data_IF_610435700084
#
_entry.id   IF_610435700084
#
_cell.length_a   1.000
_cell.length_b   1.000
_cell.length_c   1.000
_cell.angle_alpha   90.00
_cell.angle_beta   90.00
_cell.angle_gamma   90.00
#
_symmetry.space_group_name_H-M   'P 1'
#
loop_
_entity.id
_entity.type
_entity.pdbx_description
1 polymer ?
#
# COMPACT_ATOMS: atom_id res chain seq x y z
N UNK A 1 2.79 -13.77 -8.47
CA UNK A 1 2.17 -13.49 -6.95
C UNK A 1 1.28 -13.57 -6.58
N UNK A 2 0.19 -13.82 -6.18
CA UNK A 2 -0.86 -13.76 -5.70
C UNK A 2 -1.13 -12.44 -4.53
N UNK A 3 -2.62 -12.08 -4.44
CA UNK A 3 -2.59 -10.55 -3.90
C UNK A 3 -2.21 -10.26 -2.63
N UNK A 4 -2.37 -11.58 -1.52
CA UNK A 4 -2.07 -11.72 -0.27
C UNK A 4 -0.64 -11.82 0.02
N UNK A 5 -0.12 -12.47 -1.13
CA UNK A 5 1.82 -12.10 -1.28
C UNK A 5 1.83 -10.32 -1.39
N UNK A 6 1.46 -10.17 -2.47
CA UNK A 6 1.46 -8.40 -2.87
C UNK A 6 1.52 -7.65 -1.89
N UNK A 7 0.37 -7.83 -1.22
CA UNK A 7 -0.11 -7.30 0.21
C UNK A 7 1.02 -7.41 1.27
N UNK A 8 1.64 -8.88 0.96
CA UNK A 8 2.38 -8.80 2.26
C UNK A 8 3.59 -8.22 2.10
N UNK A 9 3.97 -7.81 0.61
CA UNK A 9 4.99 -7.37 0.04
C UNK A 9 5.23 -5.89 0.24
N UNK A 10 4.28 -5.53 -0.23
CA UNK A 10 3.89 -3.99 0.47
C UNK A 10 3.76 -3.62 1.72
N UNK A 11 3.43 -4.40 3.04
CA UNK A 11 3.38 -3.96 4.11
C UNK A 11 4.57 -3.93 4.53
N UNK A 12 5.61 -4.73 4.42
CA UNK A 12 7.17 -5.08 4.83
C UNK A 12 7.69 -3.81 4.35
N UNK A 13 7.61 -3.24 2.38
CA UNK A 13 8.55 -2.52 1.82
C UNK A 13 7.85 -0.92 2.94
N UNK A 14 6.84 -1.01 2.80
CA UNK A 14 6.33 0.15 3.99
C UNK A 14 6.97 0.57 5.10
N UNK A 15 6.77 -0.48 5.93
CA UNK A 15 7.70 -0.91 7.20
C UNK A 15 9.15 -1.00 7.28
N UNK A 16 9.75 -1.07 6.24
CA UNK A 16 11.45 -0.92 5.96
C UNK A 16 11.44 0.58 5.82
N UNK A 17 10.79 1.62 5.12
CA UNK A 17 10.94 2.71 4.52
C UNK A 17 10.70 3.84 5.23
N UNK A 18 9.26 3.40 6.16
CA UNK A 18 9.59 4.24 7.51
C UNK A 18 10.61 4.03 8.59
N UNK A 19 10.88 2.51 8.95
CA UNK A 19 12.50 2.97 9.59
C UNK A 19 13.60 3.29 9.10
N UNK A 20 13.83 3.25 7.76
CA UNK A 20 14.64 3.59 7.18
C UNK A 20 14.71 5.38 7.19
N UNK A 21 16.34 6.09 7.76
CA UNK A 21 16.75 6.79 7.38
C UNK A 21 16.69 7.85 6.14
N UNK A 22 15.63 8.52 5.95
CA UNK A 22 15.00 9.25 4.45
C UNK A 22 13.80 10.25 5.07
N UNK A 23 13.16 10.50 3.83
CA UNK A 23 12.69 11.88 3.89
C UNK A 23 11.33 10.42 3.68
N UNK A 24 10.08 11.39 5.05
CA UNK A 24 8.98 10.80 4.91
C UNK A 24 7.91 11.16 3.96
N UNK A 25 7.76 10.82 2.24
CA UNK A 25 6.86 10.68 1.63
C UNK A 25 5.54 10.09 2.04
N UNK A 26 4.46 11.33 1.95
CA UNK A 26 3.28 10.72 1.42
C UNK A 26 2.97 9.64 0.57
N UNK A 27 2.03 8.99 0.18
CA UNK A 27 1.97 7.97 -1.17
C UNK A 27 1.81 8.88 -2.00
N UNK A 28 1.20 10.04 -2.30
CA UNK A 28 1.41 10.99 -3.82
C UNK A 28 2.54 11.55 -3.93
N UNK A 29 3.32 12.37 -3.20
CA UNK A 29 4.40 12.53 -3.20
C UNK A 29 5.56 11.41 -3.85
N UNK A 30 5.62 10.06 -3.51
CA UNK A 30 6.09 8.87 -3.74
C UNK A 30 5.70 8.88 -5.33
N UNK A 31 4.34 8.30 -5.22
CA UNK A 31 3.57 7.77 -6.66
C UNK A 31 4.37 9.38 -7.95
N UNK A 32 4.29 10.58 -7.49
CA UNK A 32 5.15 11.88 -8.31
C UNK A 32 6.56 11.35 -8.64
N UNK A 33 7.29 11.34 -7.53
CA UNK A 33 8.26 11.09 -8.00
C UNK A 33 8.85 9.65 -8.52
N UNK A 34 8.43 8.79 -8.38
CA UNK A 34 8.37 7.62 -8.91
C UNK A 34 8.10 7.74 -10.91
N UNK A 35 7.20 8.25 -10.68
CA UNK A 35 6.42 8.38 -12.30
C UNK A 35 7.60 9.65 -12.92
N UNK A 36 7.92 10.73 -12.44
CA UNK A 36 8.90 11.75 -13.05
C UNK A 36 10.23 10.96 -13.30
N UNK A 37 10.52 9.69 -12.71
CA UNK A 37 11.80 9.06 -12.95
C UNK A 37 11.68 7.99 -13.32
N UNK A 38 10.46 7.34 -13.54
CA UNK A 38 10.65 6.11 -14.45
C UNK A 38 10.02 6.26 -15.76
N UNK A 39 9.32 6.99 -15.83
CA UNK A 39 8.30 7.47 -17.40
C UNK A 39 9.40 8.17 -18.15
N UNK A 40 9.53 8.42 -19.26
CA UNK A 40 9.92 9.68 -20.58
C UNK A 40 9.25 10.73 -20.12
N UNK A 41 9.99 11.62 -20.38
CA UNK A 41 9.42 12.85 -20.01
C UNK A 41 9.02 13.69 -21.67
N UNK A 42 8.69 14.74 -21.43
CA UNK A 42 8.68 15.95 -20.49
C UNK A 42 7.91 15.75 -19.66
N UNK A 43 7.87 16.12 -18.22
CA UNK A 43 6.78 16.12 -17.22
C UNK A 43 6.33 17.47 -16.84
N UNK A 44 5.14 17.86 -16.99
CA UNK A 44 4.99 18.81 -17.05
C UNK A 44 3.65 18.80 -15.36
N UNK A 45 3.33 20.01 -14.30
CA UNK A 45 2.29 19.38 -13.34
C UNK A 45 0.87 18.89 -13.71
N UNK A 46 0.32 19.87 -15.21
CA UNK A 46 -0.65 19.37 -15.84
C UNK A 46 -0.09 17.73 -16.42
N UNK A 47 0.45 17.80 -17.13
CA UNK A 47 0.48 16.02 -17.58
C UNK A 47 0.93 15.20 -16.53
N UNK A 48 1.31 15.35 -14.95
CA UNK A 48 0.85 14.61 -14.00
C UNK A 48 -0.10 14.83 -13.14
N UNK A 49 -1.29 16.01 -13.53
CA UNK A 49 -2.14 15.93 -12.84
C UNK A 49 -3.09 15.30 -13.50
N UNK A 50 -2.93 15.10 -14.99
CA UNK A 50 -3.79 14.22 -15.73
C UNK A 50 -3.49 12.64 -15.41
N UNK A 51 -2.44 12.39 -15.36
CA UNK A 51 -1.60 11.18 -15.71
C UNK A 51 -2.19 10.49 -14.15
N UNK A 52 -2.44 10.84 -13.10
CA UNK A 52 -2.66 10.12 -11.61
C UNK A 52 -3.95 10.94 -11.20
N UNK A 53 -5.05 11.43 -12.10
CA UNK A 53 -6.23 11.78 -11.84
C UNK A 53 -5.93 12.68 -10.76
N UNK A 54 -5.16 13.41 -10.93
CA UNK A 54 -4.83 14.45 -9.34
C UNK A 54 -5.49 15.84 -10.16
N UNK A 55 -5.88 17.07 -8.81
CA UNK A 55 -6.05 17.83 -9.60
C UNK A 55 -4.90 18.83 -9.32
N UNK A 56 -4.45 20.08 -10.06
CA UNK A 56 -3.52 20.65 -10.26
C UNK A 56 -2.54 21.39 -8.73
N UNK A 57 -3.32 21.79 -7.43
CA UNK A 57 -3.12 22.15 -6.55
C UNK A 57 -2.47 20.96 -5.72
N UNK A 58 -3.29 19.73 -5.60
CA UNK A 58 -2.72 18.64 -5.02
C UNK A 58 -1.03 18.13 -5.80
N UNK A 59 -1.17 18.55 -6.68
CA UNK A 59 0.26 18.14 -7.70
C UNK A 59 0.99 19.11 -6.78
N UNK A 60 0.99 20.57 -7.89
CA UNK A 60 1.65 21.43 -7.36
C UNK A 60 2.32 21.50 -5.67
N UNK A 61 1.49 21.62 -5.16
CA UNK A 61 1.83 21.51 -3.33
C UNK A 61 2.43 20.10 -3.09
N UNK A 62 2.37 18.93 -3.91
CA UNK A 62 3.43 17.82 -3.54
C UNK A 62 5.04 18.28 -4.49
N UNK A 63 4.78 18.83 -5.40
CA UNK A 63 6.34 19.27 -6.09
C UNK A 63 6.62 20.17 -5.47
N UNK A 64 6.03 20.97 -4.90
CA UNK A 64 6.52 21.96 -3.57
C UNK A 64 7.15 21.47 -2.33
N UNK A 65 6.74 20.30 -2.10
CA UNK A 65 7.23 19.42 -1.15
C UNK A 65 8.54 18.96 -1.30
N UNK A 66 8.59 18.28 -2.55
CA UNK A 66 9.59 17.43 -2.97
C UNK A 66 10.88 18.41 -3.70
N UNK A 67 10.30 19.45 -4.56
CA UNK A 67 11.64 20.63 -4.17
C UNK A 67 12.17 20.80 -3.09
N UNK A 68 11.76 21.07 -1.74
CA UNK A 68 11.93 21.37 -0.29
C UNK A 68 12.98 20.40 0.09
N UNK A 69 12.85 18.95 -0.45
CA UNK A 69 13.30 17.75 -0.07
C UNK A 69 14.65 17.51 -0.54
N UNK A 70 14.79 18.67 -1.59
CA UNK A 70 15.73 18.44 -2.77
C UNK A 70 15.87 17.21 -3.91
N UNK A 71 14.20 16.77 -4.23
CA UNK A 71 14.68 15.17 -4.78
C UNK A 71 13.50 15.38 -5.86
N UNK A 72 12.52 16.77 -6.62
CA UNK A 72 12.36 16.93 -7.41
C UNK A 72 12.77 18.22 -8.21
N UNK A 73 13.05 18.77 -8.86
CA UNK A 73 13.61 20.12 -9.57
C UNK A 73 12.18 20.69 -10.90
N UNK A 74 11.73 22.00 -10.50
CA UNK A 74 11.27 22.46 -11.32
C UNK A 74 12.01 23.41 -12.38
N UNK A 75 11.69 23.24 -13.69
CA UNK A 75 12.73 24.40 -14.88
C UNK A 75 11.42 25.07 -15.19
N UNK A 76 11.69 26.35 -15.89
CA UNK A 76 10.63 26.57 -17.00
C UNK A 76 10.73 26.39 -18.16
N UNK A 77 10.21 26.20 -18.62
CA UNK A 77 10.34 25.53 -20.46
C UNK A 77 10.69 26.95 -21.00
N UNK A 78 11.71 26.63 -21.62
CA UNK A 78 12.58 28.20 -22.69
C UNK A 78 11.32 28.12 -23.76
N UNK A 79 11.01 26.41 -24.59
CA UNK A 79 9.60 26.99 -25.46
C UNK A 79 8.77 27.33 -25.49
N UNK A 80 7.85 27.29 -23.76
CA UNK A 80 6.79 27.93 -23.43
C UNK A 80 7.14 28.11 -21.95
N UNK A 81 7.00 29.63 -21.70
CA UNK A 81 7.31 30.18 -20.34
C UNK A 81 6.37 29.85 -19.52
N UNK A 82 4.91 29.66 -20.25
CA UNK A 82 3.45 29.02 -19.61
C UNK A 82 3.58 27.65 -18.57
N UNK A 83 4.30 26.77 -19.29
CA UNK A 83 4.72 25.45 -18.72
C UNK A 83 6.16 25.30 -17.78
N UNK A 84 5.76 24.44 -16.87
CA UNK A 84 7.31 24.12 -16.28
C UNK A 84 7.20 22.65 -16.52
N UNK A 85 8.53 22.12 -15.99
CA UNK A 85 9.04 21.07 -16.34
C UNK A 85 9.46 20.64 -14.92
N UNK A 86 9.13 19.21 -14.66
CA UNK A 86 9.62 18.56 -13.76
C UNK A 86 10.93 17.68 -13.98
N UNK A 87 11.52 17.65 -13.17
CA UNK A 87 13.00 16.62 -13.39
C UNK A 87 13.06 15.85 -11.87
N UNK A 88 13.71 15.00 -11.86
CA UNK A 88 14.34 14.26 -10.75
C UNK A 88 15.55 14.85 -10.38
N UNK A 89 15.80 15.22 -9.58
CA UNK A 89 17.61 15.53 -8.74
C UNK A 89 17.99 13.89 -8.93
N UNK A 90 19.26 14.52 -8.61
CA UNK A 90 20.34 13.16 -8.44
C UNK A 90 20.12 12.48 -6.43
N UNK A 91 19.85 13.16 -5.89
CA UNK A 91 19.25 12.70 -4.67
C UNK A 91 17.88 12.41 -4.68
N UNK A 92 16.62 12.87 -5.56
CA UNK A 92 15.65 11.94 -6.02
C UNK A 92 15.98 10.49 -5.91
N UNK A 93 16.93 10.12 -7.31
CA UNK A 93 17.32 9.11 -7.99
C UNK A 93 17.78 8.07 -6.61
N UNK A 94 18.68 8.84 -6.02
CA UNK A 94 19.06 8.13 -4.76
C UNK A 94 18.44 7.22 -4.15
N UNK A 95 17.26 8.49 -3.37
CA UNK A 95 16.15 7.97 -2.44
C UNK A 95 14.75 6.76 -3.13
N UNK A 96 14.93 7.25 -4.59
CA UNK A 96 14.67 5.54 -5.30
C UNK A 96 15.39 4.32 -5.25
N UNK A 97 16.62 4.44 -5.64
CA UNK A 97 17.18 3.59 -5.71
C UNK A 97 17.29 2.73 -4.05
N UNK A 98 17.26 3.14 -3.33
CA UNK A 98 16.99 2.88 -1.44
C UNK A 98 15.76 2.33 -1.47
N UNK A 99 14.69 2.56 -2.18
CA UNK A 99 13.58 2.43 -1.91
C UNK A 99 13.27 0.87 -2.55
N UNK A 100 13.75 1.16 -4.46
CA UNK A 100 14.00 -0.54 -4.98
C UNK A 100 14.85 -1.50 -3.82
N UNK A 101 16.11 -1.12 -3.40
CA UNK A 101 16.66 -2.09 -2.54
C UNK A 101 15.99 -2.63 -1.23
N UNK A 102 15.03 -1.67 -1.05
CA UNK A 102 14.50 -2.21 0.18
C UNK A 102 12.97 -3.43 -0.39
N UNK A 103 12.35 -2.98 -1.70
CA UNK A 103 11.89 -3.91 -2.41
C UNK A 103 12.40 -5.25 -2.37
N UNK A 104 13.24 -5.07 -3.13
CA UNK A 104 14.00 -6.38 -3.79
C UNK A 104 14.55 -7.44 -1.86
N UNK A 105 15.17 -6.39 -0.88
CA UNK A 105 15.12 -7.55 0.01
C UNK A 105 13.94 -7.87 0.82
N UNK A 106 12.78 -7.10 0.92
CA UNK A 106 11.44 -7.82 1.49
C UNK A 106 10.93 -8.81 0.62
N UNK A 107 10.92 -8.56 -1.03
CA UNK A 107 10.55 -9.99 -1.80
C UNK A 107 11.39 -11.20 -1.50
N UNK A 108 12.44 -10.57 -1.75
CA UNK A 108 13.49 -12.15 -1.31
C UNK A 108 13.79 -12.63 0.17
N UNK A 109 12.73 -11.81 1.20
CA UNK A 109 12.52 -12.50 2.65
C UNK A 109 11.31 -13.20 2.23
N UNK A 110 10.30 -12.61 1.61
CA UNK A 110 8.80 -12.94 1.66
C UNK A 110 8.50 -14.83 0.82
N UNK A 111 9.56 -14.65 -0.22
CA UNK A 111 10.44 -15.94 -0.82
C UNK A 111 10.87 -17.19 -0.46
N UNK A 112 11.04 -16.66 1.00
CA UNK A 112 11.63 -17.61 1.93
C UNK A 112 10.42 -18.33 2.74
N UNK A 113 9.43 -17.50 3.17
CA UNK A 113 8.37 -17.47 3.96
C UNK A 113 6.65 -18.45 3.31
N UNK A 114 6.56 -19.27 4.01
CA UNK A 114 5.30 -19.82 4.00
C UNK A 114 3.90 -19.31 3.26
N UNK A 115 3.24 -19.20 2.39
CA UNK A 115 2.43 -18.64 1.38
C UNK A 115 1.38 -17.28 2.51
N UNK A 116 1.50 -16.02 2.33
CA UNK A 116 0.58 -15.48 3.56
C UNK A 116 -0.78 -15.64 3.03
N UNK A 117 -1.33 -16.16 3.84
CA UNK A 117 -3.21 -16.13 3.99
C UNK A 117 -3.96 -14.50 4.19
N UNK A 118 -4.60 -14.15 3.81
CA UNK A 118 -5.36 -12.72 4.57
C UNK A 118 -6.76 -13.77 5.11
N UNK A 119 -6.97 -13.38 6.02
CA UNK A 119 -8.13 -13.82 7.28
C UNK A 119 -9.30 -13.20 6.20
N UNK A 120 -10.00 -14.37 5.58
CA UNK A 120 -11.64 -14.03 5.84
C UNK A 120 -11.76 -13.72 6.86
N UNK A 121 -13.22 -12.30 6.54
CA UNK A 121 -13.99 -12.49 7.25
C UNK A 121 -14.92 -13.73 7.52
N UNK A 122 -14.73 -14.09 9.07
CA UNK A 122 -15.34 -15.49 9.42
C UNK A 122 -16.61 -14.49 9.19
N UNK A 123 -17.76 -14.63 8.79
CA UNK A 123 -19.18 -14.53 9.44
C UNK A 123 -19.59 -15.12 10.22
N UNK A 124 -19.74 -14.85 11.77
CA UNK A 124 -20.54 -15.90 12.74
C UNK A 124 -21.27 -16.45 12.25
N UNK A 125 -20.90 -18.08 11.95
CA UNK A 125 -22.07 -18.73 11.47
C UNK A 125 -23.20 -19.52 12.29
N UNK A 126 -24.20 -18.64 12.60
CA UNK A 126 -25.41 -19.64 13.19
C UNK A 126 -25.11 -20.18 14.45
N UNK A 127 -25.68 -19.56 15.74
CA UNK A 127 -25.86 -19.90 16.91
C UNK A 127 -26.38 -21.36 16.79
N UNK A 128 -25.75 -22.58 17.66
CA UNK A 128 -26.30 -23.84 17.49
C UNK A 128 -28.01 -24.32 17.99
N UNK A 129 -28.66 -24.13 16.69
CA UNK A 129 -30.20 -25.15 16.66
C UNK A 129 -30.43 -25.92 18.37
N UNK A 130 -30.97 -25.23 19.46
CA UNK A 130 -31.25 -26.03 20.26
C UNK A 130 -31.80 -27.10 19.58
N UNK A 131 -31.11 -28.59 19.92
CA UNK A 131 -31.90 -29.82 19.21
C UNK A 131 -32.80 -30.42 20.45
N UNK A 132 -34.13 -30.71 19.95
CA UNK A 132 -35.05 -31.46 21.06
C UNK A 132 -34.39 -32.14 21.67
N UNK A 133 -35.42 -32.25 22.97
CA UNK A 133 -35.16 -33.66 23.95
C UNK A 133 -36.56 -34.35 23.36
N UNK A 134 -36.85 -35.28 22.30
CA UNK A 134 -37.51 -36.13 22.65
C UNK A 134 -36.98 -37.53 23.55
N UNK A 135 -38.40 -37.51 24.12
CA UNK A 135 -38.33 -38.95 24.93
C UNK A 135 -39.82 -39.10 25.38
N UNK A 136 -40.37 -39.58 24.83
CA UNK A 136 -41.64 -40.25 25.35
C UNK A 136 -41.08 -41.99 26.00
N UNK A 137 -41.32 -42.33 27.37
CA UNK A 137 -42.14 -43.34 27.77
C UNK A 137 -41.18 -44.60 27.68
N UNK A 138 -40.67 -45.10 28.83
CA UNK A 138 -40.91 -46.67 29.07
C UNK A 138 -40.98 -47.25 30.51
N UNK A 139 -41.41 -47.80 31.35
CA UNK A 139 -41.82 -48.12 32.65
C UNK A 139 -40.39 -48.82 33.21
N UNK A 140 -39.83 -48.39 34.69
CA UNK A 140 -39.28 -49.79 35.50
C UNK A 140 -40.17 -49.71 36.66
N UNK A 141 -40.73 -50.95 37.21
CA UNK A 141 -41.26 -51.32 38.46
C UNK A 141 -40.44 -50.80 39.21
N UNK A 142 -40.52 -50.44 40.73
CA UNK A 142 -40.53 -50.95 42.23
C UNK A 142 -40.43 -50.37 43.11
N UNK A 143 -41.47 -50.97 44.34
CA UNK A 143 -40.94 -50.85 45.66
C UNK A 143 -40.41 -49.03 46.06
N UNK A 144 -41.48 -48.83 46.76
CA UNK A 144 -41.72 -49.27 48.59
C UNK A 144 -42.41 -48.31 49.13
N UNK A 145 -43.11 -48.73 50.28
CA UNK A 145 -44.16 -48.29 51.58
C UNK A 145 -45.44 -47.43 51.39
N UNK A 146 -46.19 -48.48 51.64
CA UNK A 146 -47.02 -48.66 53.13
C UNK A 146 -48.32 -49.33 53.14
#
# INVERSE_FOLDING_TARGET
MDRASALALLKDVLAETVRADGPDLNVRQAAILLRVSLEPGPHTVRGLAEALSLGKPAVSRALDALSGLGLAVRVPDESDRRSVLVNSTARGLAALAGLGDRVISCERRLSQKPPVQIPLPVTPQQAPRTIQAVSSGSNDTASHAA
#
